data_IF_615476689497
#
_entry.id   IF_615476689497
#
_cell.length_a   1.000
_cell.length_b   1.000
_cell.length_c   1.000
_cell.angle_alpha   90.00
_cell.angle_beta   90.00
_cell.angle_gamma   90.00
#
_symmetry.space_group_name_H-M   'P 1'
#
loop_
_entity.id
_entity.type
_entity.pdbx_description
1 polymer ?
#
# COMPACT_ATOMS: atom_id res chain seq x y z
N UNK A 1 24.02 -23.26 -6.77
CA UNK A 1 22.58 -22.87 -6.13
C UNK A 1 22.22 -21.66 -6.72
N UNK A 2 21.43 -22.11 -8.01
CA UNK A 2 21.13 -20.70 -8.81
C UNK A 2 20.33 -19.71 -7.76
N UNK A 3 20.78 -18.44 -7.28
CA UNK A 3 19.95 -17.47 -6.87
C UNK A 3 18.73 -17.10 -8.02
N UNK A 4 17.70 -17.64 -7.97
CA UNK A 4 16.62 -17.12 -8.14
C UNK A 4 16.08 -15.68 -7.71
N UNK A 5 16.99 -14.43 -8.58
CA UNK A 5 16.07 -13.58 -8.60
C UNK A 5 15.27 -13.47 -9.38
N UNK A 6 14.06 -13.48 -8.83
CA UNK A 6 12.80 -13.32 -9.61
C UNK A 6 12.54 -12.19 -9.71
N UNK A 7 13.01 -11.41 -10.82
CA UNK A 7 12.64 -9.81 -10.99
C UNK A 7 11.20 -9.44 -10.94
N UNK A 8 10.69 -8.47 -9.60
CA UNK A 8 9.54 -8.23 -9.58
C UNK A 8 8.78 -7.85 -10.41
N UNK A 9 7.70 -7.72 -10.84
CA UNK A 9 6.80 -7.24 -11.01
C UNK A 9 6.02 -6.50 -10.99
N UNK A 10 6.22 -5.20 -11.73
CA UNK A 10 4.97 -3.71 -11.78
C UNK A 10 4.31 -3.74 -12.72
N UNK A 11 3.35 -3.27 -12.24
CA UNK A 11 2.19 -3.34 -13.06
C UNK A 11 2.16 -1.83 -13.47
N UNK A 12 2.00 -1.41 -14.40
CA UNK A 12 2.17 0.31 -15.06
C UNK A 12 0.36 0.31 -15.57
N UNK A 13 -0.45 1.18 -15.03
CA UNK A 13 -1.85 1.89 -15.66
C UNK A 13 -1.77 2.91 -15.59
N UNK A 14 -1.66 3.68 -17.11
CA UNK A 14 -1.52 4.69 -17.51
C UNK A 14 -1.49 4.65 -19.30
N UNK A 15 -2.84 5.71 -19.51
CA UNK A 15 -3.23 5.77 -20.72
C UNK A 15 -2.30 6.71 -21.54
N UNK A 16 -1.66 7.91 -20.83
CA UNK A 16 -0.28 8.68 -22.21
C UNK A 16 0.71 7.57 -22.12
N UNK A 17 0.81 7.77 -23.71
CA UNK A 17 1.80 6.91 -24.35
C UNK A 17 3.49 7.02 -23.26
N UNK A 18 3.61 8.14 -23.84
CA UNK A 18 4.66 8.91 -23.17
C UNK A 18 5.12 8.49 -21.74
N UNK A 19 3.84 9.14 -21.12
CA UNK A 19 4.20 8.80 -19.89
C UNK A 19 4.39 7.39 -18.94
N UNK A 20 3.59 6.17 -19.96
CA UNK A 20 3.70 5.02 -19.63
C UNK A 20 5.15 4.48 -19.97
N UNK A 21 5.72 4.42 -21.34
CA UNK A 21 6.85 4.31 -21.61
C UNK A 21 8.09 5.05 -20.85
N UNK A 22 8.35 6.35 -20.51
CA UNK A 22 8.89 6.75 -19.25
C UNK A 22 9.12 6.08 -18.30
N UNK A 23 7.97 5.59 -17.54
CA UNK A 23 8.06 4.87 -16.24
C UNK A 23 8.46 3.44 -16.85
N UNK A 24 7.66 2.49 -17.70
CA UNK A 24 8.49 1.65 -18.00
C UNK A 24 10.06 1.73 -18.10
N UNK A 25 10.88 2.37 -19.16
CA UNK A 25 12.63 2.55 -18.99
C UNK A 25 12.86 3.15 -17.58
N UNK A 26 12.41 3.77 -17.10
CA UNK A 26 12.99 4.55 -15.38
C UNK A 26 12.56 2.62 -14.47
N UNK A 27 11.82 2.15 -14.75
CA UNK A 27 11.63 0.77 -13.69
C UNK A 27 12.65 -0.31 -14.31
N UNK A 28 12.50 -0.57 -15.65
CA UNK A 28 13.24 -1.57 -15.97
C UNK A 28 14.98 -1.17 -15.68
N UNK A 29 15.04 0.10 -15.90
CA UNK A 29 16.82 0.74 -15.69
C UNK A 29 16.90 0.25 -13.84
N UNK A 30 15.55 0.45 -13.15
CA UNK A 30 16.10 0.24 -12.17
C UNK A 30 15.78 -1.81 -11.39
N UNK A 31 16.14 -2.73 -12.55
CA UNK A 31 15.86 -3.89 -12.32
C UNK A 31 14.78 -4.54 -11.87
N UNK A 32 13.55 -3.79 -12.69
CA UNK A 32 11.92 -4.48 -12.47
C UNK A 32 11.83 -5.10 -13.79
N UNK A 33 10.54 -5.84 -13.77
CA UNK A 33 9.98 -6.47 -14.70
C UNK A 33 8.67 -5.44 -14.49
N UNK A 34 8.26 -5.19 -16.02
CA UNK A 34 7.14 -3.68 -16.09
C UNK A 34 6.08 -4.77 -16.98
N UNK A 35 4.46 -4.48 -16.66
CA UNK A 35 3.83 -4.79 -17.59
C UNK A 35 3.02 -3.62 -17.95
N UNK A 36 2.52 -2.97 -18.85
CA UNK A 36 1.88 -1.86 -19.11
C UNK A 36 0.43 -1.98 -19.79
N UNK A 37 -0.44 -1.34 -19.16
CA UNK A 37 -1.65 -1.11 -19.59
C UNK A 37 -1.89 0.09 -19.38
N UNK A 38 -3.35 0.15 -20.42
CA UNK A 38 -3.35 1.61 -21.03
C UNK A 38 -5.00 1.82 -20.80
N UNK A 39 -5.76 0.65 -20.19
CA UNK A 39 -7.46 0.87 -19.66
C UNK A 39 -7.28 0.24 -18.54
N UNK A 40 -8.19 0.89 -17.79
CA UNK A 40 -8.52 0.70 -16.56
C UNK A 40 -9.63 -1.14 -16.13
N UNK A 41 -10.49 -1.23 -17.45
CA UNK A 41 -11.02 -1.88 -17.57
C UNK A 41 -9.74 -3.80 -17.46
N UNK A 42 -8.70 -3.47 -18.14
CA UNK A 42 -8.16 -4.95 -18.49
C UNK A 42 -6.82 -5.27 -16.90
N UNK A 43 -7.01 -3.93 -16.13
CA UNK A 43 -6.11 -4.22 -14.50
C UNK A 43 -6.79 -5.81 -13.95
N UNK A 44 -8.13 -5.89 -13.88
CA UNK A 44 -8.83 -7.11 -12.93
C UNK A 44 -8.43 -8.28 -13.54
N UNK A 45 -8.59 -8.45 -14.45
CA UNK A 45 -8.03 -10.21 -15.78
C UNK A 45 -6.77 -10.26 -15.42
N UNK A 46 -5.68 -8.77 -15.79
CA UNK A 46 -4.63 -9.21 -15.53
C UNK A 46 -4.00 -9.54 -14.31
N UNK A 47 -4.46 -8.96 -13.17
CA UNK A 47 -4.25 -9.34 -11.95
C UNK A 47 -4.39 -10.87 -11.38
N UNK A 48 -5.73 -11.28 -11.96
CA UNK A 48 -5.76 -13.19 -12.07
C UNK A 48 -5.21 -13.74 -12.48
N UNK A 49 -4.61 -13.04 -14.04
CA UNK A 49 -3.90 -13.92 -14.57
C UNK A 49 -2.08 -14.30 -13.70
N UNK A 50 -1.74 -13.07 -13.87
CA UNK A 50 -0.66 -12.86 -13.26
C UNK A 50 -0.45 -11.66 -12.30
N UNK A 51 -0.48 -11.85 -10.86
CA UNK A 51 -0.34 -10.94 -9.70
C UNK A 51 0.64 -10.44 -9.64
N UNK A 52 0.48 -8.86 -9.87
CA UNK A 52 2.13 -8.26 -9.51
C UNK A 52 2.25 -7.92 -8.63
N UNK A 53 3.77 -7.24 -8.15
CA UNK A 53 4.45 -7.30 -6.85
C UNK A 53 3.80 -5.90 -6.52
N UNK A 54 3.38 -4.82 -7.36
CA UNK A 54 2.81 -3.39 -6.98
C UNK A 54 2.44 -3.02 -8.12
N UNK A 55 1.23 -2.05 -8.11
CA UNK A 55 0.73 -1.50 -9.23
C UNK A 55 0.87 -0.12 -8.92
N UNK A 56 1.18 1.01 -9.89
CA UNK A 56 0.79 1.86 -10.33
C UNK A 56 -0.25 2.10 -11.21
N UNK A 57 -1.05 3.05 -10.61
CA UNK A 57 -2.67 3.36 -10.84
C UNK A 57 -2.32 4.97 -11.31
N UNK A 58 -2.75 5.03 -12.74
CA UNK A 58 -3.25 6.20 -12.89
C UNK A 58 -4.97 6.56 -12.86
N UNK A 59 -5.51 7.71 -12.29
CA UNK A 59 -7.02 7.49 -11.85
C UNK A 59 -7.75 8.16 -12.79
N UNK A 60 -6.89 8.81 -13.74
CA UNK A 60 -8.09 9.15 -15.04
C UNK A 60 -7.62 8.16 -16.08
N UNK A 61 -8.27 7.16 -16.29
CA UNK A 61 -7.88 6.17 -17.27
C UNK A 61 -9.53 5.62 -18.07
N UNK A 62 -9.20 5.61 -19.34
CA UNK A 62 -10.40 5.00 -19.96
C UNK A 62 -10.92 3.94 -19.60
N UNK A 63 -12.54 3.43 -19.69
CA UNK A 63 -12.98 1.89 -19.69
C UNK A 63 -13.25 1.66 -18.29
N UNK A 64 -11.94 2.32 -17.17
CA UNK A 64 -12.83 2.08 -16.02
C UNK A 64 -11.93 2.45 -15.18
N UNK A 65 -12.30 3.94 -14.45
CA UNK A 65 -11.12 4.68 -13.84
C UNK A 65 -10.49 4.45 -12.50
N UNK A 66 -9.18 4.59 -12.26
CA UNK A 66 -8.44 4.04 -10.97
C UNK A 66 -8.95 4.09 -10.25
N UNK A 67 -9.91 4.99 -9.07
CA UNK A 67 -10.70 4.24 -8.08
C UNK A 67 -11.24 3.15 -8.01
N UNK A 68 -12.24 3.16 -9.19
CA UNK A 68 -13.29 1.65 -8.90
C UNK A 68 -12.02 0.71 -9.42
N UNK A 69 -11.17 0.48 -10.33
CA UNK A 69 -10.04 -0.05 -10.02
C UNK A 69 -9.72 -0.61 -9.03
N UNK A 70 -9.24 0.46 -7.94
CA UNK A 70 -8.52 -0.02 -6.28
C UNK A 70 -9.16 -0.45 -5.79
N UNK A 71 -10.41 0.25 -5.89
CA UNK A 71 -11.78 -0.32 -4.41
C UNK A 71 -12.14 -1.80 -5.19
N UNK A 72 -11.87 -2.45 -6.43
CA UNK A 72 -12.29 -3.93 -6.65
C UNK A 72 -10.90 -4.82 -6.74
N UNK A 73 -10.02 -4.50 -6.77
CA UNK A 73 -8.50 -4.78 -5.93
C UNK A 73 -8.78 -5.35 -4.73
N UNK A 74 -8.95 -4.17 -4.01
CA UNK A 74 -8.98 -4.47 -2.11
C UNK A 74 -10.29 -5.13 -1.77
N UNK A 75 -10.80 -5.98 -2.42
CA UNK A 75 -12.31 -7.06 -2.60
C UNK A 75 -10.88 -8.55 -1.99
N UNK A 76 -9.97 -8.70 -3.15
CA UNK A 76 -9.67 -9.70 -2.88
C UNK A 76 -7.89 -9.97 -3.41
N UNK A 77 -7.52 -8.59 -3.20
CA UNK A 77 -5.91 -8.78 -2.73
C UNK A 77 -5.84 -7.51 -2.13
N UNK A 78 -4.25 -7.33 -1.28
CA UNK A 78 -3.51 -6.62 -0.67
C UNK A 78 -2.45 -6.38 -1.31
N UNK A 79 -1.85 -6.17 -3.18
CA UNK A 79 -1.33 -5.77 -3.50
C UNK A 79 -0.58 -4.36 -3.56
N UNK A 80 0.56 -3.79 -3.23
CA UNK A 80 0.18 -2.61 -2.96
C UNK A 80 0.10 -1.66 -4.40
N UNK A 81 -0.54 -0.81 -3.67
CA UNK A 81 -1.22 0.19 -4.86
C UNK A 81 -0.80 1.79 -4.73
N UNK A 82 -0.03 2.30 -5.63
CA UNK A 82 0.32 3.60 -5.72
C UNK A 82 -0.30 4.55 -6.52
N UNK A 83 -0.93 5.16 -6.34
CA UNK A 83 -2.10 5.82 -7.39
C UNK A 83 -1.51 7.10 -7.68
N UNK A 84 -1.54 7.21 -9.09
CA UNK A 84 -0.92 8.76 -9.97
C UNK A 84 -2.21 9.29 -10.12
N UNK A 85 -1.93 11.14 -9.82
CA UNK A 85 -3.08 11.90 -9.75
C UNK A 85 -2.54 13.04 -10.27
N UNK A 86 -3.39 14.19 -11.49
CA UNK A 86 -2.99 15.31 -11.34
C UNK A 86 -3.69 15.98 -11.06
N UNK A 87 -4.18 16.20 -9.75
CA UNK A 87 -5.11 16.67 -9.33
C UNK A 87 -4.76 16.35 -7.71
N UNK A 88 -4.39 17.90 -6.51
CA UNK A 88 -4.71 17.44 -5.05
C UNK A 88 -5.71 17.92 -4.44
N UNK A 89 -6.65 18.31 -5.07
CA UNK A 89 -8.16 18.04 -4.76
C UNK A 89 -8.90 16.69 -4.92
N UNK A 90 -8.38 15.79 -6.29
CA UNK A 90 -9.37 14.60 -6.16
C UNK A 90 -8.30 13.56 -4.85
N UNK A 91 -6.91 13.76 -4.58
CA UNK A 91 -6.09 13.48 -3.52
C UNK A 91 -7.19 13.72 -2.73
N UNK A 92 -7.81 14.60 -2.13
CA UNK A 92 -8.84 14.77 -1.11
C UNK A 92 -10.03 14.09 -1.14
N UNK A 93 -10.80 13.85 -2.20
CA UNK A 93 -11.50 13.42 -2.64
C UNK A 93 -11.47 11.72 -2.13
N UNK A 94 -10.21 11.78 -2.96
CA UNK A 94 -9.90 9.91 -2.81
C UNK A 94 -9.65 9.27 -1.52
N UNK A 95 -8.84 10.02 -0.54
CA UNK A 95 -9.12 10.50 0.98
C UNK A 95 -10.30 9.81 1.93
N UNK A 96 -10.90 10.77 1.08
CA UNK A 96 -12.22 10.76 1.48
C UNK A 96 -13.46 9.76 1.09
N UNK A 97 -12.37 8.59 0.56
CA UNK A 97 -13.90 7.70 -0.19
C UNK A 97 -12.51 6.08 0.35
N UNK A 98 -12.08 5.73 1.36
CA UNK A 98 -11.86 4.41 1.53
C UNK A 98 -11.53 3.64 0.74
N UNK A 99 -10.44 3.90 0.10
CA UNK A 99 -10.08 3.00 -1.08
C UNK A 99 -8.94 2.13 -0.90
N UNK A 100 -8.09 3.00 0.18
CA UNK A 100 -7.07 1.73 0.58
C UNK A 100 -6.03 1.89 -0.46
N UNK A 101 -5.65 2.85 -1.11
CA UNK A 101 -4.19 2.86 -1.46
C UNK A 101 -3.36 3.25 -0.56
N UNK A 102 -1.94 2.84 -0.95
CA UNK A 102 -0.86 2.17 -0.25
C UNK A 102 -0.05 3.76 -0.17
N UNK A 103 0.38 4.72 -1.11
CA UNK A 103 0.60 5.75 -0.93
C UNK A 103 0.34 7.02 -2.81
N UNK A 104 0.44 7.93 -2.75
CA UNK A 104 0.08 8.88 -3.74
C UNK A 104 1.38 9.34 -4.18
N UNK A 105 0.86 9.84 -5.76
CA UNK A 105 2.18 10.49 -6.12
C UNK A 105 1.23 11.48 -7.10
N UNK A 106 1.53 13.23 -7.04
CA UNK A 106 1.00 14.32 -7.59
C UNK A 106 1.59 14.17 -9.34
N UNK A 107 1.39 14.72 -9.94
CA UNK A 107 1.38 14.78 -11.61
C UNK A 107 1.49 16.17 -11.37
N UNK A 108 2.75 17.18 -11.45
CA UNK A 108 3.88 16.50 -12.74
C UNK A 108 4.83 15.86 -11.26
N UNK A 109 5.84 14.89 -11.54
CA UNK A 109 5.96 13.46 -10.78
C UNK A 109 7.57 13.19 -11.42
N UNK A 110 8.58 13.64 -11.30
CA UNK A 110 10.10 12.78 -11.56
C UNK A 110 10.13 11.54 -11.45
N UNK A 111 10.16 11.18 -12.33
CA UNK A 111 10.17 9.22 -12.81
C UNK A 111 11.59 9.12 -11.71
N UNK A 112 12.56 9.41 -11.02
CA UNK A 112 13.02 8.48 -9.97
C UNK A 112 12.44 9.12 -8.45
N UNK A 113 11.46 9.90 -8.35
CA UNK A 113 10.96 9.58 -7.41
C UNK A 113 9.73 8.52 -7.25
N UNK A 114 9.11 8.41 -8.52
CA UNK A 114 8.25 7.07 -8.82
C UNK A 114 9.24 5.96 -7.93
N UNK A 115 10.48 5.68 -8.76
CA UNK A 115 11.10 4.67 -8.68
C UNK A 115 11.68 4.74 -7.17
N UNK A 116 12.19 5.40 -6.52
CA UNK A 116 12.01 5.83 -4.90
C UNK A 116 11.39 5.14 -4.01
N UNK A 117 9.20 5.71 -4.70
CA UNK A 117 8.97 4.95 -3.62
C UNK A 117 8.28 3.70 -4.31
N UNK A 118 8.42 2.84 -5.46
CA UNK A 118 7.83 1.65 -5.56
C UNK A 118 9.41 1.01 -4.82
N UNK A 119 10.29 1.47 -4.80
CA UNK A 119 11.38 0.55 -4.23
C UNK A 119 11.24 0.30 -2.05
N UNK A 120 11.05 1.50 -2.14
CA UNK A 120 10.43 1.68 -0.77
C UNK A 120 9.36 0.91 -0.35
N UNK A 121 8.38 0.36 -0.97
CA UNK A 121 6.96 0.02 -0.77
C UNK A 121 7.39 -1.94 -1.03
N UNK A 122 8.57 -1.97 -2.18
CA UNK A 122 8.78 -3.41 -2.10
C UNK A 122 9.76 -4.19 -1.40
N UNK A 123 10.78 -3.41 -1.06
CA UNK A 123 11.35 -3.45 0.31
C UNK A 123 10.39 -4.45 1.36
N UNK A 124 9.44 -3.26 2.02
CA UNK A 124 8.56 -3.85 2.66
C UNK A 124 8.05 -4.82 3.05
N UNK A 125 7.77 -5.10 1.54
CA UNK A 125 6.76 -6.37 1.78
C UNK A 125 7.62 -7.73 1.22
N UNK A 126 8.99 -7.66 0.80
CA UNK A 126 9.36 -8.63 -0.38
C UNK A 126 10.71 -9.34 0.97
N UNK A 127 10.88 -8.91 1.94
CA UNK A 127 12.06 -9.32 2.59
C UNK A 127 11.67 -10.76 3.71
N UNK A 128 11.87 -11.72 3.41
CA UNK A 128 12.08 -12.83 4.10
C UNK A 128 12.70 -12.46 6.18
N UNK A 129 11.38 -13.11 6.48
CA UNK A 129 11.46 -12.90 8.15
C UNK A 129 12.67 -14.03 8.70
N UNK A 130 13.87 -13.05 8.92
CA UNK A 130 14.65 -14.06 10.19
C UNK A 130 13.93 -13.75 11.46
N UNK A 131 13.62 -15.24 11.79
CA UNK A 131 13.29 -15.57 13.14
C UNK A 131 13.91 -15.04 14.41
N UNK A 132 13.76 -14.20 15.32
CA UNK A 132 14.08 -13.59 16.07
C UNK A 132 13.27 -14.96 17.45
N UNK A 133 13.90 -15.46 18.31
CA UNK A 133 13.31 -15.93 18.96
C UNK A 133 12.54 -15.07 20.44
N UNK A 134 11.88 -14.08 20.44
CA UNK A 134 11.19 -13.20 21.20
C UNK A 134 9.68 -13.72 21.44
N UNK A 135 9.44 -13.70 23.18
CA UNK A 135 8.31 -14.57 23.05
C UNK A 135 7.03 -13.36 23.30
N UNK A 136 7.24 -12.11 22.83
CA UNK A 136 6.44 -11.46 22.42
C UNK A 136 5.65 -11.36 21.73
N UNK A 137 4.22 -11.71 21.65
CA UNK A 137 2.67 -12.04 21.03
C UNK A 137 2.54 -11.01 19.79
N UNK A 138 2.77 -10.43 19.84
CA UNK A 138 3.21 -9.06 19.12
C UNK A 138 4.20 -8.81 18.68
N UNK A 139 5.38 -9.39 17.51
CA UNK A 139 6.53 -8.91 17.23
C UNK A 139 6.49 -8.57 15.53
N UNK A 140 7.23 -6.67 15.48
CA UNK A 140 7.25 -5.50 15.07
C UNK A 140 8.72 -5.46 14.18
N UNK A 141 8.70 -5.93 13.07
CA UNK A 141 10.16 -5.93 12.35
C UNK A 141 10.33 -4.81 11.91
N UNK A 142 10.27 -3.35 12.21
CA UNK A 142 10.66 -2.32 11.84
C UNK A 142 11.26 -2.34 10.14
N UNK A 143 12.76 -2.73 9.94
CA UNK A 143 13.89 -2.31 8.81
C UNK A 143 12.47 -3.60 7.48
N UNK A 144 12.29 -4.24 8.21
CA UNK A 144 11.17 -5.09 7.13
C UNK A 144 9.60 -4.98 6.83
N UNK A 145 9.57 -3.72 7.50
CA UNK A 145 7.84 -3.30 7.57
C UNK A 145 7.16 -4.77 7.72
N UNK A 146 7.21 -5.76 8.57
CA UNK A 146 6.67 -7.06 8.45
C UNK A 146 6.72 -6.98 10.28
N UNK A 147 4.74 -7.23 10.40
CA UNK A 147 4.62 -7.95 12.09
C UNK A 147 4.05 -8.92 12.09
N UNK A 148 4.09 -10.12 12.91
CA UNK A 148 3.56 -11.06 12.84
C UNK A 148 2.73 -11.35 14.68
N UNK A 149 1.97 -12.03 14.95
CA UNK A 149 0.95 -12.18 16.11
C UNK A 149 1.27 -13.31 16.52
N UNK A 150 1.31 -13.98 17.55
CA UNK A 150 1.26 -15.57 17.73
C UNK A 150 2.11 -16.42 16.53
N UNK A 151 3.36 -15.67 16.27
CA UNK A 151 4.12 -16.55 15.17
C UNK A 151 3.46 -16.75 13.93
N UNK A 152 2.37 -15.87 14.23
CA UNK A 152 1.60 -15.89 12.62
C UNK A 152 2.18 -14.57 11.59
N UNK A 153 2.46 -14.65 10.09
CA UNK A 153 2.79 -13.39 10.05
C UNK A 153 1.29 -12.76 9.40
N UNK A 154 1.22 -11.18 10.08
CA UNK A 154 0.30 -10.39 9.62
C UNK A 154 0.43 -10.09 8.11
N UNK A 155 -0.23 -10.70 7.17
CA UNK A 155 -0.48 -9.93 5.48
C UNK A 155 -0.83 -8.30 5.46
N UNK A 156 0.27 -7.33 6.04
CA UNK A 156 0.00 -5.94 6.18
C UNK A 156 0.21 -5.31 4.93
N UNK A 157 -0.53 -4.03 4.43
CA UNK A 157 -0.66 -3.44 3.56
C UNK A 157 1.06 -2.28 4.37
N UNK A 158 1.39 -1.44 3.90
CA UNK A 158 2.42 -0.48 4.47
C UNK A 158 1.95 0.70 5.04
N UNK A 159 0.54 1.03 5.18
CA UNK A 159 0.04 2.00 5.78
C UNK A 159 -0.76 1.24 7.27
N UNK A 160 -1.34 0.29 6.55
CA UNK A 160 -1.77 -0.78 7.80
C UNK A 160 -0.54 -1.28 8.89
N UNK A 161 0.57 -1.08 8.41
CA UNK A 161 1.73 -1.86 9.14
C UNK A 161 2.21 -0.57 10.32
N UNK A 162 2.38 0.31 9.26
CA UNK A 162 2.61 1.74 9.87
C UNK A 162 1.37 2.23 10.84
N UNK A 163 0.43 2.13 10.50
CA UNK A 163 -0.68 2.10 11.98
C UNK A 163 -0.67 1.30 12.90
N UNK A 164 0.12 0.18 12.52
CA UNK A 164 -0.04 -0.91 14.02
C UNK A 164 1.16 -0.70 15.24
N UNK A 165 1.99 -0.29 14.01
CA UNK A 165 3.57 0.07 14.41
C UNK A 165 3.36 1.13 15.73
N UNK A 166 2.59 2.33 15.35
CA UNK A 166 2.26 3.50 16.05
C UNK A 166 0.98 3.44 17.27
N UNK A 167 0.33 2.32 17.01
CA UNK A 167 -0.27 1.67 18.22
C UNK A 167 -0.07 0.89 19.08
N UNK A 168 0.83 0.12 18.46
CA UNK A 168 2.07 -1.27 19.29
C UNK A 168 2.80 -0.26 20.21
N UNK A 169 3.91 0.82 19.83
CA UNK A 169 4.69 0.92 20.26
C UNK A 169 4.13 2.31 21.94
N UNK A 170 2.52 2.54 22.35
CA UNK A 170 1.99 3.32 22.95
C UNK A 170 0.63 2.44 23.45
N UNK A 171 0.90 0.93 23.95
CA UNK A 171 -0.47 -0.09 24.30
C UNK A 171 -0.83 0.82 25.26
N UNK A 172 -2.44 1.50 25.08
CA UNK A 172 -3.11 2.07 25.80
C UNK A 172 -3.45 3.29 25.66
N UNK A 173 -2.73 4.29 24.59
CA UNK A 173 -2.73 5.41 24.67
C UNK A 173 -3.96 5.50 23.40
N UNK A 174 -4.84 6.94 23.52
CA UNK A 174 -5.68 7.42 22.74
C UNK A 174 -4.95 8.04 21.80
N UNK A 175 -4.70 7.67 20.60
CA UNK A 175 -4.47 8.93 19.45
C UNK A 175 -5.72 9.48 18.50
N UNK A 176 -5.78 10.46 18.14
CA UNK A 176 -6.79 11.36 17.41
C UNK A 176 -6.05 10.84 15.86
N UNK A 177 -7.55 11.15 14.95
CA UNK A 177 -7.27 10.80 13.19
C UNK A 177 -6.03 11.31 12.96
N UNK A 178 -6.15 12.87 13.38
CA UNK A 178 -4.80 13.46 12.61
C UNK A 178 -3.50 13.04 13.19
N UNK A 179 -3.56 12.37 14.53
CA UNK A 179 -2.21 11.83 15.07
C UNK A 179 -1.83 10.87 14.43
N UNK A 180 -2.65 10.20 13.83
CA UNK A 180 -2.36 8.70 12.96
C UNK A 180 -2.24 9.02 11.62
N UNK A 181 -2.68 10.32 11.12
CA UNK A 181 -2.44 10.84 9.84
C UNK A 181 -1.19 11.11 9.83
N UNK A 182 -0.26 11.81 10.19
CA UNK A 182 0.61 12.41 10.73
C UNK A 182 1.84 11.53 10.70
N UNK A 183 1.31 10.21 11.09
CA UNK A 183 2.65 9.23 11.60
C UNK A 183 2.58 8.72 10.24
N UNK A 184 1.34 8.44 9.65
CA UNK A 184 1.32 7.49 7.94
C UNK A 184 2.45 8.38 7.25
N UNK A 185 2.14 9.63 6.70
CA UNK A 185 2.60 10.27 5.87
C UNK A 185 3.91 11.45 5.96
N UNK A 186 5.34 11.09 6.20
CA UNK A 186 6.19 12.22 6.61
C UNK A 186 5.93 13.58 5.57
N UNK A 187 5.67 13.61 4.79
CA UNK A 187 5.16 14.71 3.79
C UNK A 187 3.81 15.51 4.24
N UNK A 188 3.56 17.06 4.57
CA UNK A 188 2.57 17.99 5.22
C UNK A 188 1.61 18.08 3.61
N UNK A 189 1.00 16.77 3.67
CA UNK A 189 -0.55 16.17 2.87
C UNK A 189 -1.51 16.53 3.85
N UNK A 190 -2.24 17.31 2.84
CA UNK A 190 -3.48 17.55 2.95
C UNK A 190 -4.45 16.01 3.31
N UNK A 191 -4.52 15.00 4.41
CA UNK A 191 -5.04 14.04 4.07
C UNK A 191 -6.10 14.24 4.77
N UNK A 192 -7.36 13.64 4.78
CA UNK A 192 -8.38 13.34 5.52
C UNK A 192 -8.60 12.50 6.23
N UNK A 193 -9.42 12.52 7.70
CA UNK A 193 -9.37 12.02 8.78
C UNK A 193 -10.14 10.37 7.94
N UNK A 194 -11.15 10.35 7.16
CA UNK A 194 -11.61 8.63 6.95
C UNK A 194 -10.76 8.34 6.43
N UNK A 195 -9.91 8.12 5.78
CA UNK A 195 -8.57 7.22 5.57
C UNK A 195 -8.09 6.48 6.23
N UNK A 196 -8.08 6.93 7.56
CA UNK A 196 -7.80 6.79 8.63
C UNK A 196 -8.34 5.36 9.27
N UNK A 197 -9.71 5.49 8.74
CA UNK A 197 -10.92 4.87 9.81
C UNK A 197 -10.85 3.48 8.88
N UNK A 198 -11.07 3.79 7.56
CA UNK A 198 -10.25 2.34 6.53
C UNK A 198 -9.27 1.35 7.09
N UNK A 199 -8.07 2.26 6.82
CA UNK A 199 -6.87 1.34 6.97
C UNK A 199 -7.42 0.64 9.08
N UNK A 200 -7.79 1.37 9.36
CA UNK A 200 -7.81 0.92 11.03
C UNK A 200 -8.73 -0.17 11.09
N UNK A 201 -10.14 -0.18 10.16
CA UNK A 201 -10.97 -1.48 9.62
C UNK A 201 -10.52 -2.44 9.05
N UNK A 202 -9.56 -2.21 8.10
CA UNK A 202 -8.81 -3.37 7.23
C UNK A 202 -7.93 -3.78 8.41
N UNK A 203 -7.14 -3.20 9.23
CA UNK A 203 -6.01 -3.85 10.10
C UNK A 203 -6.82 -4.85 11.16
N UNK A 204 -8.12 -4.21 11.74
CA UNK A 204 -8.82 -5.01 12.76
C UNK A 204 -9.46 -6.38 12.53
N UNK A 205 -9.79 -6.44 11.33
CA UNK A 205 -10.29 -7.47 10.30
C UNK A 205 -9.03 -8.30 9.77
N UNK A 206 -7.82 -8.03 10.16
CA UNK A 206 -6.91 -8.92 9.69
C UNK A 206 -6.04 -9.51 10.77
N UNK A 207 -6.33 -8.48 11.89
CA UNK A 207 -6.03 -8.98 13.52
C UNK A 207 -6.99 -10.20 14.02
N UNK A 208 -8.07 -9.77 13.78
CA UNK A 208 -9.47 -10.45 14.36
C UNK A 208 -9.35 -11.94 13.27
N UNK A 209 -8.89 -12.17 12.19
CA UNK A 209 -8.40 -13.53 12.27
C UNK A 209 -7.65 -14.12 12.21
N UNK A 210 -6.69 -13.95 13.38
CA UNK A 210 -5.93 -14.77 14.16
C UNK A 210 -6.17 -14.85 15.23
N UNK A 211 -6.85 -14.06 16.11
CA UNK A 211 -7.55 -13.68 17.58
C UNK A 211 -8.62 -13.18 17.88
N UNK A 212 -9.81 -14.06 17.14
CA UNK A 212 -11.38 -13.33 17.41
C UNK A 212 -11.94 -12.88 18.34
N UNK A 213 -11.48 -13.11 19.47
CA UNK A 213 -11.64 -13.35 20.97
C UNK A 213 -11.17 -11.64 20.95
N UNK A 214 -10.08 -11.29 21.04
CA UNK A 214 -9.60 -10.25 21.27
C UNK A 214 -9.97 -8.89 20.47
N UNK A 215 -9.89 -7.85 21.02
CA UNK A 215 -10.21 -6.33 20.53
C UNK A 215 -8.79 -5.84 20.47
N UNK A 216 -8.11 -5.95 19.60
CA UNK A 216 -6.68 -5.30 19.37
C UNK A 216 -6.73 -3.56 19.65
N UNK A 217 -7.63 -3.51 18.97
CA UNK A 217 -7.98 -1.72 18.39
C UNK A 217 -9.16 -1.27 18.62
N UNK A 218 -9.73 -0.32 19.95
CA UNK A 218 -10.87 0.24 20.38
C UNK A 218 -11.03 1.77 19.50
N UNK A 219 -12.10 1.95 19.48
CA UNK A 219 -12.81 3.21 19.03
C UNK A 219 -12.94 3.82 20.85
N UNK A 220 -12.85 5.32 20.69
CA UNK A 220 -12.91 5.98 21.73
C UNK A 220 -13.87 6.97 21.01
N UNK A 221 -14.95 7.58 21.45
CA UNK A 221 -15.65 8.54 21.01
C UNK A 221 -15.96 9.24 22.37
N UNK A 222 -15.72 10.52 22.16
CA UNK A 222 -15.20 11.82 23.13
C UNK A 222 -16.83 12.69 22.59
#
# INVERSE_FOLDING_TARGET
>A
MENQNQSLQIMIVEDEPKLGQLLVDYLQAAGYTTRWLSDGSEVIPAVHEHPPALILLDLMLPGCDGLTVCRELRRFTDIPVIMVTAKIEEIDRLLGLEIGADDYICKPYSPREVVARVKTILRRCYRPLEHSDDESLLHIDEPRFQASYQGHILDLTPAEFRLLKTLACQPGNVFSREQLLNNLYDDYRVVTDRTIDSHIKNLRRKLELIDGDKAFIRSVYG
#
